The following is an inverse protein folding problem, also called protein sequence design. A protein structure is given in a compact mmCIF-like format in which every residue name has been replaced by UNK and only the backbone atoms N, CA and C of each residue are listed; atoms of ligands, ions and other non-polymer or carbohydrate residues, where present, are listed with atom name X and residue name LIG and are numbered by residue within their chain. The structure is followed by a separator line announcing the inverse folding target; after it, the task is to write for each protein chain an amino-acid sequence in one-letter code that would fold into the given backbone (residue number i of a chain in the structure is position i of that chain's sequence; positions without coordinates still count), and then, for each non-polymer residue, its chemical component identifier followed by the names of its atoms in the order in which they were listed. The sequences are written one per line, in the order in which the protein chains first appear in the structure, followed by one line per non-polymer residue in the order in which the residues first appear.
data_IF_258086576797
#
_entry.id   IF_258086576797
#
_cell.length_a   1.000
_cell.length_b   1.000
_cell.length_c   1.000
_cell.angle_alpha   90.00
_cell.angle_beta   90.00
_cell.angle_gamma   90.00
#
_symmetry.space_group_name_H-M   'P 1'
#
loop_
_entity.id
_entity.type
_entity.pdbx_description
1 polymer ?
#
# COMPACT_ATOMS: atom_id res chain seq x y z
N UNK A 1 5.29 -11.17 12.90
CA UNK A 1 3.57 -11.60 12.23
C UNK A 1 3.15 -12.63 12.70
N UNK A 2 3.43 -13.80 12.68
CA UNK A 2 2.70 -15.08 13.24
C UNK A 2 3.20 -15.50 14.37
N UNK A 3 3.85 -14.61 14.91
CA UNK A 3 3.64 -14.70 16.95
C UNK A 3 2.08 -14.06 17.15
N UNK A 4 1.88 -12.57 16.37
CA UNK A 4 0.33 -12.12 16.47
C UNK A 4 -0.65 -12.62 16.23
N UNK A 5 -0.31 -13.80 15.31
CA UNK A 5 -1.80 -14.45 15.16
C UNK A 5 -1.63 -15.66 15.53
N UNK A 6 -0.60 -16.15 16.26
CA UNK A 6 -0.60 -17.15 17.51
C UNK A 6 -1.38 -16.31 18.48
N UNK A 7 -0.60 -15.24 18.96
CA UNK A 7 -1.31 -14.54 20.16
C UNK A 7 -2.99 -14.47 20.32
N UNK A 8 -3.50 -13.86 19.18
CA UNK A 8 -4.58 -13.60 19.00
C UNK A 8 -5.35 -15.11 18.77
N UNK A 9 -5.20 -15.83 18.00
CA UNK A 9 -6.11 -17.48 18.26
C UNK A 9 -5.85 -17.64 19.47
N UNK A 10 -4.89 -17.85 20.75
CA UNK A 10 -4.85 -18.45 22.12
C UNK A 10 -5.90 -17.33 22.43
N UNK A 11 -5.88 -16.12 22.25
CA UNK A 11 -7.11 -15.13 23.66
C UNK A 11 -8.43 -15.22 22.53
N UNK A 12 -8.59 -15.59 21.44
CA UNK A 12 -10.10 -15.98 21.01
C UNK A 12 -10.47 -17.29 21.55
N UNK A 13 -9.76 -18.60 21.79
CA UNK A 13 -9.90 -19.85 22.72
C UNK A 13 -10.09 -19.51 23.80
N UNK A 14 -9.00 -18.85 24.48
CA UNK A 14 -9.22 -18.60 25.90
C UNK A 14 -10.67 -17.79 26.63
N UNK A 15 -11.11 -16.83 25.49
CA UNK A 15 -12.23 -16.08 26.08
C UNK A 15 -13.37 -16.69 25.71
N UNK A 16 -13.74 -17.89 24.91
CA UNK A 16 -14.71 -18.62 24.54
C UNK A 16 -15.46 -17.53 23.29
N UNK A 17 -14.40 -16.49 22.37
CA UNK A 17 -15.24 -15.83 21.09
C UNK A 17 -15.68 -16.68 19.89
N UNK A 18 -17.09 -16.67 19.94
CA UNK A 18 -17.37 -17.49 18.54
C UNK A 18 -16.58 -16.38 17.17
N UNK A 19 -15.69 -16.65 16.80
CA UNK A 19 -14.25 -16.30 15.55
C UNK A 19 -15.38 -17.23 14.07
N UNK A 20 -16.12 -16.74 13.48
CA UNK A 20 -16.67 -17.03 12.05
C UNK A 20 -15.76 -16.76 11.01
N UNK A 21 -14.51 -17.11 10.35
CA UNK A 21 -14.05 -17.09 9.28
C UNK A 21 -14.46 -17.39 7.76
N UNK A 22 -14.21 -16.58 7.11
CA UNK A 22 -14.87 -17.12 5.64
C UNK A 22 -16.69 -16.77 5.80
N UNK A 23 -17.18 -15.94 6.52
CA UNK A 23 -18.67 -16.19 6.67
C UNK A 23 -18.54 -14.13 6.05
N UNK A 24 -19.34 -13.55 5.45
CA UNK A 24 -19.96 -12.56 5.07
C UNK A 24 -21.00 -12.41 6.32
N UNK A 25 -20.94 -11.16 6.62
CA UNK A 25 -22.25 -10.66 7.66
C UNK A 25 -22.70 -9.34 7.16
N UNK A 26 -24.32 -9.52 6.70
CA UNK A 26 -24.96 -8.59 6.14
C UNK A 26 -26.13 -8.13 7.17
N UNK A 27 -26.72 -7.19 7.21
CA UNK A 27 -27.65 -6.62 7.97
C UNK A 27 -29.28 -7.43 8.74
N UNK A 28 -29.63 -8.56 7.38
CA UNK A 28 -30.35 -9.07 8.06
C UNK A 28 -29.65 -10.29 9.16
N UNK A 29 -28.77 -10.81 8.93
CA UNK A 29 -28.07 -12.33 9.92
C UNK A 29 -27.95 -11.35 11.23
N UNK A 30 -27.42 -9.79 11.07
CA UNK A 30 -27.04 -9.32 12.28
C UNK A 30 -28.37 -9.13 13.48
N UNK A 31 -29.40 -8.50 12.22
CA UNK A 31 -30.49 -8.13 13.27
C UNK A 31 -31.04 -9.71 13.92
N UNK A 32 -31.17 -10.78 12.52
CA UNK A 32 -31.94 -11.76 13.33
C UNK A 32 -31.09 -12.93 14.53
N UNK A 33 -29.91 -12.38 14.59
CA UNK A 33 -29.01 -12.99 16.01
C UNK A 33 -29.23 -11.85 16.84
N UNK A 34 -29.94 -10.82 17.13
CA UNK A 34 -30.01 -10.00 17.91
C UNK A 34 -28.71 -9.36 18.74
N UNK A 35 -28.04 -9.36 18.39
CA UNK A 35 -27.12 -8.35 18.84
C UNK A 35 -27.22 -6.93 19.64
N UNK A 36 -27.13 -7.30 20.66
CA UNK A 36 -27.11 -5.36 21.65
C UNK A 36 -26.43 -4.32 20.73
N UNK A 37 -25.11 -4.79 20.32
CA UNK A 37 -24.56 -4.02 19.82
C UNK A 37 -23.32 -3.98 18.52
N UNK A 38 -23.18 -3.94 17.43
CA UNK A 38 -22.48 -3.69 16.59
C UNK A 38 -20.87 -3.45 16.37
N UNK A 39 -20.01 -3.96 15.74
CA UNK A 39 -18.86 -3.09 15.99
C UNK A 39 -18.26 -3.29 14.92
N UNK A 40 -18.15 -2.30 13.78
CA UNK A 40 -17.53 -2.66 12.16
C UNK A 40 -15.89 -1.98 12.19
N UNK A 41 -15.14 -2.84 12.00
CA UNK A 41 -13.82 -2.66 12.01
C UNK A 41 -13.40 -3.31 10.55
N UNK A 42 -13.85 -2.91 9.40
CA UNK A 42 -14.13 -3.48 8.13
C UNK A 42 -13.01 -2.74 7.66
N UNK A 43 -12.29 -1.99 7.72
CA UNK A 43 -10.89 -1.12 7.21
C UNK A 43 -11.37 -0.54 6.20
N UNK A 44 -10.63 -0.50 4.92
CA UNK A 44 -10.93 0.17 4.12
C UNK A 44 -10.70 -0.47 2.82
N UNK A 45 -10.92 0.34 1.27
CA UNK A 45 -11.10 -0.05 -0.13
C UNK A 45 -10.33 0.49 -0.92
N UNK A 46 -9.60 0.72 -1.95
CA UNK A 46 -8.83 0.96 -2.48
C UNK A 46 -9.93 2.51 -3.31
N UNK A 47 -9.22 3.71 -3.53
CA UNK A 47 -9.83 4.49 -4.24
C UNK A 47 -9.43 4.78 -5.71
N UNK A 48 -10.75 5.02 -6.47
CA UNK A 48 -10.29 5.35 -7.78
C UNK A 48 -10.03 6.46 -8.18
N UNK A 49 -9.16 6.98 -9.03
CA UNK A 49 -9.42 8.63 -9.12
C UNK A 49 -10.37 8.71 -10.53
N UNK A 50 -10.72 9.60 -10.81
CA UNK A 50 -11.34 10.61 -11.65
C UNK A 50 -9.93 10.54 -12.42
N UNK A 51 -9.57 9.80 -13.90
CA UNK A 51 -8.86 10.16 -14.48
C UNK A 51 -9.50 9.69 -16.26
N UNK A 52 -9.22 10.53 -17.21
CA UNK A 52 -9.52 9.66 -18.48
C UNK A 52 -8.97 8.47 -18.86
N UNK A 53 -9.77 7.68 -19.19
CA UNK A 53 -8.73 6.06 -19.58
C UNK A 53 -8.95 5.30 -18.36
N UNK A 54 -9.42 5.32 -17.48
CA UNK A 54 -9.19 4.82 -15.86
C UNK A 54 -9.60 3.40 -16.01
N UNK A 55 -10.57 3.59 -17.26
CA UNK A 55 -11.00 1.79 -17.30
C UNK A 55 -9.53 1.52 -18.44
N UNK A 56 -9.39 1.36 -19.06
CA UNK A 56 -8.09 1.48 -20.32
C UNK A 56 -7.49 -0.04 -19.60
N UNK A 57 -7.44 -1.61 -20.57
CA UNK A 57 -6.79 -2.59 -19.62
C UNK A 57 -5.45 -2.46 -19.24
N UNK A 58 -4.61 -1.30 -19.60
CA UNK A 58 -3.09 -1.25 -19.12
C UNK A 58 -3.39 -0.60 -17.42
N UNK A 59 -4.45 -0.30 -17.04
CA UNK A 59 -4.90 0.26 -15.93
C UNK A 59 -4.97 -1.55 -14.39
N UNK A 60 -4.23 -1.27 -13.52
CA UNK A 60 -4.36 -2.12 -12.74
C UNK A 60 -4.29 -1.63 -10.89
N UNK A 61 -5.17 -2.09 -10.33
CA UNK A 61 -5.01 -1.61 -9.14
C UNK A 61 -3.96 -2.08 -8.11
N UNK A 62 -3.71 -1.83 -7.20
CA UNK A 62 -2.41 -2.32 -6.87
C UNK A 62 -2.78 -3.79 -5.68
N UNK A 63 -4.28 -3.83 -5.44
CA UNK A 63 -4.60 -5.05 -4.97
C UNK A 63 -4.47 -6.41 -6.32
N UNK A 64 -4.65 -6.07 -7.46
CA UNK A 64 -4.04 -6.72 -8.61
C UNK A 64 -2.76 -7.14 -8.70
N UNK A 65 -1.87 -6.39 -8.46
CA UNK A 65 -0.25 -6.44 -8.60
C UNK A 65 -0.36 -7.49 -7.30
N UNK A 66 -0.42 -7.05 -5.77
CA UNK A 66 0.27 -7.46 -4.94
C UNK A 66 -0.73 -8.93 -4.41
N UNK A 67 -1.90 -9.04 -4.53
CA UNK A 67 -2.32 -9.93 -4.22
C UNK A 67 -3.06 -10.80 -5.14
N UNK A 68 -3.02 -10.31 -6.04
CA UNK A 68 -4.06 -11.25 -7.58
C UNK A 68 -2.87 -11.51 -8.23
N UNK A 69 -1.26 -11.36 -7.87
CA UNK A 69 -0.05 -11.66 -8.91
C UNK A 69 -0.53 -11.43 -10.30
N UNK A 70 -1.75 -10.24 -11.02
CA UNK A 70 -1.41 -10.09 -12.39
C UNK A 70 -0.53 -9.61 -13.31
N UNK A 71 -0.60 -9.88 -14.12
CA UNK A 71 0.85 -10.37 -15.22
C UNK A 71 1.45 -8.90 -15.44
N UNK A 72 2.18 -8.05 -14.86
CA UNK A 72 2.58 -6.88 -15.40
C UNK A 72 3.62 -6.43 -16.14
N UNK A 73 3.96 -5.62 -17.32
CA UNK A 73 4.68 -5.66 -18.67
C UNK A 73 6.13 -4.98 -17.52
N UNK A 74 6.55 -4.98 -18.72
CA UNK A 74 8.35 -4.13 -18.20
C UNK A 74 8.29 -2.67 -18.03
N UNK A 75 7.37 -1.91 -18.73
CA UNK A 75 7.38 -0.49 -18.10
C UNK A 75 6.55 -0.20 -17.04
N UNK A 76 6.26 1.20 -16.10
CA UNK A 76 5.00 0.71 -15.39
C UNK A 76 5.01 2.07 -14.82
N UNK A 77 3.94 2.83 -14.70
CA UNK A 77 3.26 3.71 -13.97
C UNK A 77 2.75 3.57 -13.09
N UNK A 78 3.68 3.96 -11.36
CA UNK A 78 2.57 3.58 -10.29
C UNK A 78 2.01 5.64 -9.82
N UNK A 79 0.91 5.30 -9.62
CA UNK A 79 0.44 6.62 -9.43
C UNK A 79 -0.06 6.98 -7.69
N UNK A 80 0.64 7.69 -7.15
CA UNK A 80 0.39 7.80 -5.94
C UNK A 80 1.61 7.17 -5.34
N UNK A 81 2.54 8.24 -4.47
CA UNK A 81 4.18 8.04 -3.47
C UNK A 81 3.70 8.12 -2.34
N UNK A 82 2.42 7.71 -1.67
CA UNK A 82 2.40 7.21 -0.48
C UNK A 82 3.09 5.85 0.13
N UNK A 83 3.23 5.03 1.44
CA UNK A 83 3.50 3.77 1.66
C UNK A 83 3.11 2.74 0.41
N UNK A 84 2.00 2.37 0.06
CA UNK A 84 1.53 1.79 -0.88
C UNK A 84 2.46 1.51 -2.21
N UNK A 85 2.37 2.95 -2.59
CA UNK A 85 2.91 3.15 -3.79
C UNK A 85 4.63 2.69 -3.84
N UNK A 86 5.02 2.91 -2.45
CA UNK A 86 6.64 2.33 -2.21
C UNK A 86 6.93 1.07 -2.30
N UNK A 87 5.70 -0.03 -1.45
CA UNK A 87 5.82 -1.29 -1.64
C UNK A 87 5.56 -1.49 -3.13
N UNK A 88 5.03 -1.66 -3.66
CA UNK A 88 4.03 -1.95 -4.60
C UNK A 88 5.89 -1.42 -6.13
N UNK A 89 6.32 -0.34 -5.47
CA UNK A 89 7.47 0.10 -6.45
C UNK A 89 8.53 -0.78 -6.01
N UNK A 90 8.61 -1.55 -4.51
CA UNK A 90 9.56 -2.57 -3.87
C UNK A 90 9.25 -3.86 -4.98
N UNK A 91 8.29 -4.29 -4.77
CA UNK A 91 7.71 -5.14 -5.25
C UNK A 91 7.73 -5.00 -6.88
N UNK A 92 8.00 -4.34 -7.79
CA UNK A 92 7.84 -4.53 -8.84
C UNK A 92 9.39 -4.25 -9.85
N UNK A 93 10.33 -3.69 -8.57
CA UNK A 93 11.86 -3.99 -9.08
C UNK A 93 12.24 -5.21 -8.16
N UNK A 94 11.56 -5.76 -7.77
CA UNK A 94 12.48 -7.28 -7.00
C UNK A 94 12.48 -8.14 -8.64
N UNK A 95 13.84 -8.60 -7.86
CA UNK A 95 13.80 -9.94 -9.29
C UNK A 95 13.69 -11.20 -8.61
N UNK A 96 12.38 -11.70 -8.56
CA UNK A 96 11.56 -12.93 -8.15
C UNK A 96 12.29 -14.13 -8.82
N UNK A 97 12.91 -14.30 -10.06
CA UNK A 97 13.64 -15.04 -10.64
C UNK A 97 15.04 -15.41 -9.91
N UNK A 98 15.61 -14.61 -9.53
CA UNK A 98 16.92 -14.84 -8.83
C UNK A 98 16.61 -14.92 -6.96
N UNK A 99 15.52 -14.14 -6.74
CA UNK A 99 15.28 -14.32 -5.33
C UNK A 99 13.88 -14.42 -4.80
N UNK A 100 13.55 -15.41 -5.12
CA UNK A 100 12.11 -16.17 -4.39
C UNK A 100 11.11 -15.58 -3.95
N UNK A 101 10.32 -15.54 -3.72
CA UNK A 101 9.23 -15.12 -2.74
C UNK A 101 9.48 -16.20 -1.28
N UNK A 102 9.68 -15.57 -0.18
CA UNK A 102 10.00 -16.42 0.83
C UNK A 102 11.52 -16.46 1.39
N UNK A 103 12.19 -16.70 0.39
CA UNK A 103 13.76 -16.92 0.33
C UNK A 103 14.38 -15.61 0.84
N UNK A 104 15.28 -15.93 2.18
CA UNK A 104 15.82 -14.60 2.61
C UNK A 104 16.96 -14.37 1.56
N UNK A 105 17.37 -13.30 1.34
CA UNK A 105 18.66 -12.46 0.41
C UNK A 105 19.42 -13.22 1.55
N UNK A 106 21.08 -13.69 1.06
CA UNK A 106 21.82 -13.98 1.89
C UNK A 106 22.46 -12.39 2.49
N UNK A 107 23.08 -12.47 3.76
CA UNK A 107 23.34 -10.93 4.17
C UNK A 107 24.61 -10.69 3.46
N UNK A 108 25.75 -11.35 3.30
CA UNK A 108 26.78 -11.59 1.90
C UNK A 108 25.98 -10.38 1.06
N UNK A 109 25.08 -10.95 0.20
CA UNK A 109 24.68 -10.13 -0.82
C UNK A 109 24.04 -9.26 -0.41
N UNK A 110 22.82 -9.00 0.36
CA UNK A 110 22.30 -7.71 0.95
C UNK A 110 23.46 -6.64 1.49
N UNK A 111 25.11 -6.98 2.06
CA UNK A 111 25.87 -6.44 2.54
C UNK A 111 26.23 -5.73 1.15
N UNK A 112 26.40 -6.27 0.11
CA UNK A 112 26.97 -5.53 -1.44
C UNK A 112 25.74 -4.82 -1.94
N UNK A 113 24.75 -5.24 -1.64
CA UNK A 113 23.79 -4.38 -2.06
C UNK A 113 23.89 -3.19 -1.83
N UNK A 114 23.41 -3.12 -0.57
CA UNK A 114 23.91 -1.49 0.35
C UNK A 114 25.36 -0.53 0.08
N UNK A 115 26.39 -1.75 -0.34
CA UNK A 115 27.89 -1.42 0.11
C UNK A 115 28.41 -1.14 1.18
N UNK A 116 27.89 -2.03 2.39
CA UNK A 116 28.45 -2.41 3.71
C UNK A 116 29.69 -3.05 3.83
N UNK A 117 30.58 -2.69 3.78
CA UNK A 117 31.90 -3.50 4.43
C UNK A 117 32.13 -4.78 5.64
N UNK A 118 31.46 -5.91 5.58
CA UNK A 118 31.77 -6.55 6.97
C UNK A 118 32.96 -7.11 7.60
N UNK A 119 34.45 -6.28 6.80
CA UNK A 119 35.63 -6.46 7.78
C UNK A 119 36.39 -5.35 8.71
N UNK A 120 35.29 -3.86 8.28
CA UNK A 120 35.36 -2.94 9.08
C UNK A 120 36.64 -2.03 8.84
N UNK A 121 37.19 -2.29 7.40
CA UNK A 121 38.75 -1.94 6.31
C UNK A 121 38.29 -0.50 6.25
N UNK A 122 37.28 -0.38 5.67
CA UNK A 122 36.79 0.87 4.81
C UNK A 122 35.85 1.82 6.33
N UNK A 123 36.11 3.16 6.14
CA UNK A 123 35.97 4.45 7.12
C UNK A 123 34.29 4.11 7.19
N UNK A 124 33.73 3.88 8.22
CA UNK A 124 32.41 3.98 8.38
C UNK A 124 31.61 2.54 8.15
N UNK A 125 32.72 1.80 7.38
CA UNK A 125 31.80 0.50 7.00
C UNK A 125 30.99 0.50 5.69
N UNK A 126 31.76 1.73 5.14
CA UNK A 126 30.97 1.78 3.79
C UNK A 126 31.83 1.74 2.12
N UNK A 127 31.22 0.91 1.81
CA UNK A 127 32.11 0.78 0.36
C UNK A 127 31.03 0.99 -0.95
N UNK A 128 31.20 1.08 -2.74
CA UNK A 128 30.44 1.13 -3.23
C UNK A 128 29.36 0.26 -3.30
N UNK A 129 27.67 0.62 -3.50
CA UNK A 129 26.78 -0.25 -3.44
C UNK A 129 26.44 -0.56 -4.64
N UNK A 130 26.22 -1.96 -4.77
CA UNK A 130 25.79 -2.60 -5.95
C UNK A 130 24.70 -3.03 -6.02
N UNK A 131 23.30 -2.16 -6.43
CA UNK A 131 22.01 -2.82 -6.43
C UNK A 131 22.05 -3.65 -7.32
N UNK A 132 21.63 -4.61 -7.47
CA UNK A 132 20.70 -5.00 -8.59
C UNK A 132 19.96 -4.71 -9.33
N UNK A 133 19.67 -4.82 -11.08
CA UNK A 133 19.15 -3.58 -11.42
C UNK A 133 17.98 -4.44 -11.41
N UNK A 134 16.85 -3.35 -12.01
CA UNK A 134 15.60 -3.70 -11.96
C UNK A 134 15.30 -4.61 -12.78
N UNK A 135 14.01 -5.23 -13.25
CA UNK A 135 13.34 -6.39 -14.33
C UNK A 135 12.67 -5.15 -14.76
N UNK A 136 12.22 -4.16 -14.23
CA UNK A 136 11.22 -3.27 -14.78
C UNK A 136 11.53 -2.05 -15.06
N UNK A 137 11.13 -0.73 -16.03
CA UNK A 137 11.30 0.46 -15.80
C UNK A 137 9.95 0.77 -15.55
N UNK A 138 10.37 1.62 -13.72
CA UNK A 138 9.36 2.24 -13.16
C UNK A 138 9.31 3.54 -13.09
N UNK A 139 7.88 4.22 -12.99
CA UNK A 139 7.90 5.71 -12.37
C UNK A 139 6.82 5.33 -11.40
N UNK A 140 7.87 6.15 -10.28
CA UNK A 140 6.53 6.58 -8.93
C UNK A 140 5.82 7.91 -9.03
N UNK A 141 4.89 8.41 -9.13
CA UNK A 141 3.94 9.28 -9.55
C UNK A 141 3.33 10.22 -8.32
N UNK A 142 3.72 11.56 -7.98
CA UNK A 142 3.07 12.12 -6.71
C UNK A 142 2.38 13.30 -7.59
N UNK A 143 1.07 13.44 -7.06
CA UNK A 143 0.36 15.22 -7.39
C UNK A 143 0.86 16.05 -6.82
N UNK A 144 1.43 16.03 -5.09
CA UNK A 144 2.23 17.42 -4.45
C UNK A 144 3.40 17.16 -4.59
N UNK A 145 4.06 18.97 -5.00
CA UNK A 145 5.39 19.20 -5.35
C UNK A 145 6.38 18.52 -4.17
N UNK A 146 6.04 18.46 -3.13
CA UNK A 146 6.88 17.71 -1.96
C UNK A 146 7.64 16.47 -2.62
N UNK A 147 8.83 16.18 -2.05
CA UNK A 147 9.73 15.24 -2.12
C UNK A 147 8.65 13.65 -2.06
N UNK A 148 8.91 13.18 -3.20
CA UNK A 148 7.96 11.77 -3.00
C UNK A 148 8.17 10.86 -1.52
N UNK A 149 7.41 10.35 -1.15
CA UNK A 149 7.78 9.66 0.50
C UNK A 149 8.27 10.42 1.34
N UNK A 150 7.90 11.64 1.18
CA UNK A 150 7.79 12.68 2.93
C UNK A 150 7.19 12.32 4.04
N UNK A 151 5.96 11.59 3.56
CA UNK A 151 4.71 11.27 4.92
C UNK A 151 5.33 9.74 5.20
N UNK A 152 6.46 9.29 4.39
CA UNK A 152 6.62 8.11 5.02
C UNK A 152 7.35 7.61 6.89
N UNK A 153 7.47 7.07 6.99
CA UNK A 153 7.86 6.47 8.51
C UNK A 153 9.37 7.53 8.63
N UNK A 154 9.90 8.16 9.78
CA UNK A 154 10.67 9.00 10.16
C UNK A 154 12.05 7.97 10.26
N UNK A 155 11.78 6.46 10.74
CA UNK A 155 12.93 5.94 10.56
C UNK A 155 13.27 5.44 9.74
N UNK A 156 12.31 4.91 8.79
CA UNK A 156 12.93 3.52 7.50
C UNK A 156 12.29 4.58 6.35
N UNK A 157 11.55 5.79 6.18
CA UNK A 157 11.15 6.35 4.83
C UNK A 157 12.65 6.82 4.13
N UNK A 158 13.32 6.95 4.68
CA UNK A 158 14.85 7.43 3.79
C UNK A 158 15.29 5.95 3.22
N UNK A 159 15.08 4.41 3.74
CA UNK A 159 15.64 3.66 3.04
C UNK A 159 14.62 3.55 2.21
N UNK A 160 13.49 3.44 2.06
CA UNK A 160 12.60 2.86 0.77
C UNK A 160 12.56 4.01 0.10
N UNK A 161 13.56 5.33 -0.19
CA UNK A 161 13.71 5.73 -1.22
C UNK A 161 14.56 5.65 -1.67
N UNK A 162 15.89 5.41 -1.12
CA UNK A 162 17.46 5.10 -1.54
C UNK A 162 17.32 3.61 -2.50
N UNK A 163 16.03 2.61 -1.59
CA UNK A 163 16.06 0.93 -2.51
C UNK A 163 15.42 1.33 -3.93
N UNK A 164 14.28 2.36 -3.52
CA UNK A 164 13.77 2.22 -5.05
C UNK A 164 14.84 3.66 -6.39
N UNK A 165 15.41 4.65 -5.35
CA UNK A 165 17.09 5.28 -6.40
C UNK A 165 17.78 4.31 -7.07
N UNK A 166 18.01 3.33 -5.93
CA UNK A 166 19.00 2.40 -6.60
C UNK A 166 18.83 1.44 -7.53
N UNK A 167 17.26 0.73 -7.73
CA UNK A 167 16.91 0.65 -8.57
C UNK A 167 16.77 1.54 -9.84
N UNK A 168 16.38 2.45 -10.04
CA UNK A 168 16.61 3.44 -10.77
C UNK A 168 15.13 3.70 -11.41
N UNK A 169 14.47 3.24 -10.16
CA UNK A 169 12.91 4.20 -10.15
C UNK A 169 12.65 5.67 -10.68
N UNK A 170 11.72 6.06 -11.30
CA UNK A 170 12.18 7.58 -11.59
C UNK A 170 10.82 8.14 -10.86
N UNK A 171 11.37 8.78 -9.59
CA UNK A 171 10.36 9.23 -8.69
C UNK A 171 9.83 10.99 -9.45
N UNK A 172 8.47 11.31 -9.56
CA UNK A 172 8.36 12.51 -10.12
C UNK A 172 7.07 13.42 -9.67
N UNK A 173 7.69 14.39 -8.98
CA UNK A 173 6.47 15.40 -8.38
C UNK A 173 5.95 16.51 -8.97
N UNK A 174 4.84 16.26 -8.22
CA UNK A 174 3.95 17.73 -9.03
C UNK A 174 3.74 17.24 -10.36
N UNK A 175 2.82 16.30 -10.52
CA UNK A 175 2.04 15.33 -11.56
C UNK A 175 0.55 15.74 -11.54
N UNK A 176 -0.01 16.42 -12.73
CA UNK A 176 -1.42 16.85 -13.15
C UNK A 176 -1.88 15.30 -14.19
N UNK A 177 -2.24 14.32 -13.72
CA UNK A 177 -3.02 13.09 -14.52
C UNK A 177 -3.72 13.41 -15.63
N UNK A 178 -3.61 13.53 -17.14
CA UNK A 178 -4.73 14.10 -18.07
C UNK A 178 -5.51 12.54 -18.33
N UNK A 179 -4.94 11.69 -18.60
CA UNK A 179 -5.86 10.41 -19.37
C UNK A 179 -4.75 9.30 -19.73
N UNK A 180 -5.27 8.15 -20.05
CA UNK A 180 -4.45 6.92 -20.34
C UNK A 180 -5.17 6.85 -21.15
N UNK A 181 -4.42 6.01 -22.20
CA UNK A 181 -4.88 5.50 -23.64
C UNK A 181 -3.59 4.21 -24.33
N UNK A 182 -3.49 4.05 -25.35
CA UNK A 182 -2.99 2.77 -26.18
C UNK A 182 -1.43 3.41 -26.05
N UNK A 183 -1.06 4.73 -25.89
CA UNK A 183 0.43 5.42 -25.90
C UNK A 183 0.63 5.29 -24.54
N UNK A 184 0.14 5.41 -23.47
CA UNK A 184 0.27 5.31 -22.31
C UNK A 184 -0.26 6.12 -21.13
N UNK A 185 0.44 6.72 -20.02
CA UNK A 185 0.07 7.70 -19.04
C UNK A 185 0.14 9.15 -19.84
N UNK A 186 -0.53 10.23 -19.91
CA UNK A 186 -0.23 11.53 -20.76
C UNK A 186 -0.45 12.25 -19.08
N UNK A 187 0.70 13.06 -18.74
CA UNK A 187 1.35 13.85 -17.36
C UNK A 187 1.22 14.99 -17.73
N UNK A 188 1.22 16.43 -16.87
CA UNK A 188 1.57 17.29 -16.87
C UNK A 188 2.44 17.77 -15.35
N UNK A 189 3.89 17.85 -15.71
CA UNK A 189 4.41 18.19 -14.90
C UNK A 189 5.25 19.36 -14.50
N UNK A 190 4.79 19.80 -13.17
CA UNK A 190 5.48 21.65 -12.50
C UNK A 190 6.58 21.13 -12.87
N UNK A 191 7.07 22.82 -13.41
CA UNK A 191 8.74 22.52 -13.30
C UNK A 191 9.11 24.11 -12.85
N UNK A 192 9.96 24.23 -12.66
CA UNK A 192 10.43 25.61 -12.32
C UNK A 192 10.07 26.84 -13.34
N UNK A 193 10.01 26.43 -14.39
CA UNK A 193 9.96 27.59 -15.89
C UNK A 193 8.56 26.97 -16.02
N UNK A 194 7.38 26.77 -15.41
CA UNK A 194 6.29 26.48 -15.66
C UNK A 194 5.78 25.37 -15.78
N UNK A 195 4.59 24.44 -16.57
CA UNK A 195 4.59 22.50 -16.56
C UNK A 195 4.67 22.58 -18.01
N UNK A 196 5.20 21.10 -17.68
CA UNK A 196 5.54 20.23 -19.15
C UNK A 196 4.48 19.19 -19.45
N UNK A 197 3.78 19.48 -20.55
CA UNK A 197 3.28 17.75 -21.29
C UNK A 197 4.11 16.95 -21.42
N UNK A 198 4.09 15.43 -20.83
CA UNK A 198 5.00 14.20 -21.10
C UNK A 198 4.40 13.27 -21.22
N UNK A 199 3.92 12.07 -22.13
CA UNK A 199 3.67 10.78 -22.27
C UNK A 199 4.71 9.82 -21.83
N UNK A 200 4.52 9.08 -20.52
CA UNK A 200 4.89 8.16 -20.25
C UNK A 200 4.53 6.98 -20.90
N UNK A 201 5.16 6.36 -22.19
CA UNK A 201 5.22 4.82 -22.86
C UNK A 201 4.89 3.66 -21.77
N UNK A 202 4.24 3.45 -20.99
CA UNK A 202 3.70 2.20 -19.91
C UNK A 202 3.02 1.21 -20.82
N UNK A 203 3.27 0.29 -20.15
CA UNK A 203 2.64 -1.06 -20.64
C UNK A 203 1.37 -1.58 -19.49
N UNK A 204 1.76 -0.88 -17.79
CA UNK A 204 0.43 -0.37 -17.34
C UNK A 204 0.78 0.70 -16.49
N UNK A 205 -0.60 1.25 -15.78
CA UNK A 205 -0.80 2.28 -14.93
C UNK A 205 -1.27 0.79 -13.40
N UNK A 206 -0.67 1.52 -12.69
CA UNK A 206 -0.86 0.51 -11.06
C UNK A 206 -1.78 2.02 -10.43
N UNK A 207 -2.93 2.07 -9.67
CA UNK A 207 -3.72 2.90 -8.92
C UNK A 207 -3.06 2.67 -7.19
N UNK A 208 -2.45 3.70 -6.62
CA UNK A 208 -2.25 3.85 -5.69
C UNK A 208 -2.22 5.12 -4.89
N UNK A 209 -3.62 5.40 -5.52
CA UNK A 209 -4.01 6.80 -5.50
C UNK A 209 -4.94 7.25 -3.63
N UNK A 210 -4.53 6.30 -2.81
CA UNK A 210 -5.54 6.33 -1.05
C UNK A 210 -6.31 5.54 -1.29
N UNK A 211 -7.05 5.51 -0.39
CA UNK A 211 -8.22 4.66 0.14
C UNK A 211 -9.15 5.31 0.58
N UNK A 212 -10.63 4.51 0.32
CA UNK A 212 -12.00 4.96 1.50
C UNK A 212 -12.05 4.19 2.63
N UNK A 213 -13.02 4.98 3.50
CA UNK A 213 -13.52 3.96 4.75
C UNK A 213 -14.47 2.80 3.84
N UNK A 214 -14.17 1.61 4.17
CA UNK A 214 -15.27 0.49 3.56
C UNK A 214 -16.25 -0.03 5.41
N UNK A 215 -17.72 0.58 4.70
CA UNK A 215 -18.35 0.90 6.01
C UNK A 215 -19.83 1.16 5.19
N UNK A 216 -20.04 0.20 4.80
CA UNK A 216 -21.36 -0.15 3.54
C UNK A 216 -22.55 -0.71 4.79
N UNK A 217 -22.43 -1.61 5.66
CA UNK A 217 -23.18 -1.94 6.07
C UNK A 217 -23.79 -0.60 7.32
N UNK A 218 -23.01 0.49 7.47
CA UNK A 218 -23.03 1.31 8.77
C UNK A 218 -24.21 1.98 8.45
N UNK A 219 -24.94 2.70 7.51
CA UNK A 219 -25.91 2.91 7.33
C UNK A 219 -27.40 2.33 7.33
N UNK A 220 -27.11 0.96 6.81
CA UNK A 220 -28.05 0.35 6.69
C UNK A 220 -28.72 -0.57 8.49
N UNK A 221 -27.63 -0.54 9.16
CA UNK A 221 -27.60 -0.71 10.66
C UNK A 221 -28.12 0.06 11.28
N UNK A 222 -27.72 1.13 11.17
CA UNK A 222 -28.28 2.36 12.13
C UNK A 222 -29.91 2.90 10.99
N UNK A 223 -30.21 2.27 10.33
CA UNK A 223 -31.51 2.76 9.71
C UNK A 223 -32.61 1.36 10.60
N UNK A 224 -32.22 0.77 10.37
CA UNK A 224 -32.51 -0.69 11.66
C UNK A 224 -32.94 -0.31 13.09
N UNK A 225 -31.92 0.90 13.58
CA UNK A 225 -32.21 1.23 14.98
C UNK A 225 -31.13 0.35 15.58
N UNK A 226 -30.37 -0.27 14.98
CA UNK A 226 -29.05 -1.13 15.68
C UNK A 226 -27.45 -0.22 16.24
N UNK A 227 -27.17 -0.25 17.44
CA UNK A 227 -26.21 0.92 18.01
C UNK A 227 -25.00 0.27 17.30
N UNK A 228 -24.39 0.73 16.19
CA UNK A 228 -23.50 0.67 15.69
C UNK A 228 -21.90 1.68 15.88
N UNK A 229 -20.69 0.70 15.91
CA UNK A 229 -19.82 1.13 16.48
C UNK A 229 -18.40 1.78 15.41
N UNK A 230 -18.32 2.46 14.52
CA UNK A 230 -16.94 2.55 13.83
C UNK A 230 -15.49 2.98 14.30
N UNK A 231 -14.56 1.63 14.06
CA UNK A 231 -13.39 1.81 14.20
C UNK A 231 -11.83 1.40 13.12
N UNK A 232 -10.83 2.14 13.48
CA UNK A 232 -9.92 1.91 12.44
C UNK A 232 -10.40 2.51 10.87
N UNK A 233 -9.81 1.77 10.31
CA UNK A 233 -10.66 2.47 8.67
C UNK A 233 -11.89 2.68 8.10
N UNK A 234 -12.88 1.84 8.99
CA UNK A 234 -14.28 1.52 8.82
C UNK A 234 -14.39 3.05 9.34
N UNK A 235 -13.83 3.68 10.33
CA UNK A 235 -14.15 5.03 10.57
C UNK A 235 -13.36 6.58 9.57
N UNK A 236 -11.65 5.96 9.43
CA UNK A 236 -11.63 7.07 8.77
C UNK A 236 -10.11 6.57 8.19
N UNK A 237 -10.47 6.70 6.66
CA UNK A 237 -9.43 6.46 6.04
C UNK A 237 -7.82 6.85 5.51
N UNK A 238 -7.65 7.62 6.64
CA UNK A 238 -6.58 8.49 6.47
C UNK A 238 -5.72 7.74 7.80
N UNK A 239 -4.23 7.95 7.42
CA UNK A 239 -3.36 7.78 8.63
C UNK A 239 -3.52 6.22 9.07
N UNK A 240 -3.76 5.65 8.60
CA UNK A 240 -3.57 3.50 8.94
C UNK A 240 -2.62 3.05 9.51
N UNK A 241 -2.91 3.44 10.97
CA UNK A 241 -1.87 2.76 11.84
C UNK A 241 -2.58 1.80 12.66
N UNK A 242 -1.66 0.93 13.31
CA UNK A 242 -1.54 -0.41 13.97
C UNK A 242 -2.39 0.06 15.56
N UNK A 243 -1.76 1.66 15.83
CA UNK A 243 -1.75 2.44 17.24
C UNK A 243 -3.12 2.60 17.22
N UNK A 244 -3.74 3.63 16.35
CA UNK A 244 -4.79 3.97 15.90
C UNK A 244 -6.06 2.78 16.25
N UNK A 245 -6.14 1.63 15.24
CA UNK A 245 -6.66 0.66 15.27
C UNK A 245 -7.08 -0.20 16.76
N UNK A 246 -5.91 -0.59 17.29
CA UNK A 246 -5.79 -0.80 18.94
C UNK A 246 -6.78 0.07 19.88
N UNK A 247 -6.27 1.59 19.68
CA UNK A 247 -6.93 2.26 20.72
C UNK A 247 -8.30 2.28 20.48
N UNK A 248 -8.61 2.09 19.52
CA UNK A 248 -9.81 2.78 19.29
C UNK A 248 -10.86 1.41 19.63
N UNK A 249 -10.36 0.23 19.44
CA UNK A 249 -11.11 -1.16 19.55
C UNK A 249 -10.92 -1.08 21.11
N UNK A 250 -9.99 -1.11 21.90
CA UNK A 250 -9.81 -1.11 23.13
C UNK A 250 -10.87 -0.20 23.80
N UNK A 251 -10.96 1.48 23.21
CA UNK A 251 -11.69 2.64 24.04
C UNK A 251 -13.23 1.86 23.70
N UNK A 252 -13.26 1.65 22.68
CA UNK A 252 -15.13 1.10 22.22
C UNK A 252 -15.19 -0.11 23.46
N UNK A 253 -14.55 -1.12 23.35
CA UNK A 253 -15.21 -2.52 23.96
C UNK A 253 -14.74 -2.36 25.87
N UNK A 254 -14.21 -1.24 26.40
CA UNK A 254 -14.21 -0.60 27.54
C UNK A 254 -15.81 0.18 27.71
N UNK A 255 -15.92 0.72 26.82
CA UNK A 255 -17.13 1.38 26.95
C UNK A 255 -18.72 0.59 26.76
N UNK A 256 -18.67 -0.46 26.35
CA UNK A 256 -19.84 -1.44 26.41
C UNK A 256 -19.69 -2.54 27.26
#
# INVERSE_FOLDING_TARGET
FAETLRYYNRQIELLDIDLRLNTRADADTLEEEAFDEVVLATGVKPRTPEIDGIDHPKVLGYLDVLRHNKPVGKSVAILGAGGIGFDVGEFLTHDFKRHPEGEQMPVADWQKEWGVDPTWESPGALTEPHPEPSPRQVYLLQRKTSKPGKGLGKTTGWVHRVALRNRNVEMIPGVTYKKIDDEGLHIQVQTEQGSEDRVLEVDNVVICTGQLSFRDLADELTERGMVTHLIGGAEVATELDAKRAFRQGTEVAAAL
#
